data_IF_926047669838
#
_entry.id   IF_926047669838
#
_cell.length_a   1.000
_cell.length_b   1.000
_cell.length_c   1.000
_cell.angle_alpha   90.00
_cell.angle_beta   90.00
_cell.angle_gamma   90.00
#
_symmetry.space_group_name_H-M   'P 1'
#
loop_
_entity.id
_entity.type
_entity.pdbx_description
1 polymer ?
#
# COMPACT_ATOMS: atom_id res chain seq x y z
N UNK A 1 -22.84 3.09 0.03
CA UNK A 1 -21.77 2.60 -1.39
C UNK A 1 -21.91 0.68 -0.48
N UNK A 2 -22.38 -0.37 -0.93
CA UNK A 2 -22.24 -1.52 -0.95
C UNK A 2 -20.71 -1.83 -0.64
N UNK A 3 -19.98 -1.57 -0.37
CA UNK A 3 -18.48 -2.25 -0.19
C UNK A 3 -18.60 -3.55 -0.02
N UNK A 4 -19.89 -4.00 1.18
CA UNK A 4 -20.67 -5.01 1.52
C UNK A 4 -20.83 -6.03 0.47
N UNK A 5 -20.18 -7.04 -0.15
CA UNK A 5 -20.43 -7.45 -1.59
C UNK A 5 -19.56 -7.51 -2.53
N UNK A 6 -18.24 -6.82 -2.16
CA UNK A 6 -17.45 -6.73 -3.19
C UNK A 6 -16.67 -8.70 -2.96
N UNK A 7 -17.28 -9.51 -3.30
CA UNK A 7 -16.75 -10.84 -3.36
C UNK A 7 -15.45 -10.26 -4.58
N UNK A 8 -14.30 -10.46 -4.54
CA UNK A 8 -13.14 -10.15 -5.68
C UNK A 8 -12.97 -11.89 -5.63
N UNK A 9 -12.64 -11.91 -6.99
CA UNK A 9 -12.28 -13.43 -7.35
C UNK A 9 -12.26 -14.34 -6.57
N UNK A 10 -12.50 -15.36 -6.09
CA UNK A 10 -11.90 -16.34 -4.90
C UNK A 10 -10.85 -17.08 -5.57
N UNK A 11 -10.97 -17.30 -7.17
CA UNK A 11 -9.84 -18.75 -7.57
C UNK A 11 -8.25 -18.06 -7.55
N UNK A 12 -8.09 -16.92 -8.15
CA UNK A 12 -6.53 -16.07 -8.21
C UNK A 12 -6.10 -15.94 -6.08
N UNK A 13 -7.09 -15.45 -5.20
CA UNK A 13 -6.37 -15.37 -4.16
C UNK A 13 -6.31 -16.96 -3.09
N UNK A 14 -6.82 -17.98 -3.31
CA UNK A 14 -6.82 -19.63 -2.76
C UNK A 14 -5.27 -19.71 -3.88
N UNK A 15 -5.03 -19.51 -5.25
CA UNK A 15 -4.13 -19.79 -6.50
C UNK A 15 -2.46 -19.14 -5.70
N UNK A 16 -3.22 -18.13 -4.75
CA UNK A 16 -1.66 -17.48 -4.13
C UNK A 16 -1.67 -17.59 -2.91
N UNK A 17 -1.89 -17.75 -2.17
CA UNK A 17 -1.95 -18.56 -0.73
C UNK A 17 -1.81 -20.16 -0.96
N UNK A 18 -2.10 -20.75 -1.95
CA UNK A 18 -1.15 -22.15 -2.53
C UNK A 18 0.12 -22.08 -2.77
N UNK A 19 0.25 -20.86 -2.91
CA UNK A 19 2.32 -20.48 -3.54
C UNK A 19 2.49 -20.09 -2.97
N UNK A 20 1.78 -19.32 -2.25
CA UNK A 20 2.70 -18.64 -0.11
C UNK A 20 3.43 -19.92 0.39
N UNK A 21 2.25 -20.67 0.82
CA UNK A 21 2.46 -21.93 1.51
C UNK A 21 3.37 -22.80 1.06
N UNK A 22 3.21 -23.12 -0.30
CA UNK A 22 4.19 -24.00 -1.34
C UNK A 22 5.72 -23.70 -1.13
N UNK A 23 5.84 -21.79 -1.01
CA UNK A 23 7.18 -21.17 -1.62
C UNK A 23 8.12 -21.35 0.28
N UNK A 24 6.92 -21.24 1.59
CA UNK A 24 7.42 -20.52 2.37
C UNK A 24 8.64 -20.95 3.16
N UNK A 25 7.97 -22.43 3.30
CA UNK A 25 8.90 -23.51 3.56
C UNK A 25 11.04 -22.86 3.02
N UNK A 26 10.99 -22.75 1.99
CA UNK A 26 12.60 -22.14 1.05
C UNK A 26 12.72 -20.74 1.74
N UNK A 27 11.60 -19.73 2.22
CA UNK A 27 12.28 -18.44 2.51
C UNK A 27 13.13 -18.36 4.01
N UNK A 28 14.12 -17.37 3.55
CA UNK A 28 14.77 -16.98 5.31
C UNK A 28 14.37 -16.16 5.87
N UNK A 29 12.91 -15.00 5.31
CA UNK A 29 12.45 -14.16 5.60
C UNK A 29 11.20 -13.86 4.77
N UNK A 30 10.62 -13.15 5.52
CA UNK A 30 9.04 -12.61 3.98
C UNK A 30 9.39 -10.52 5.11
N UNK A 31 9.37 -9.90 3.87
CA UNK A 31 8.93 -8.69 3.72
C UNK A 31 7.77 -8.45 3.15
N UNK A 32 6.89 -7.87 3.96
CA UNK A 32 5.20 -7.09 3.63
C UNK A 32 5.60 -5.89 3.59
N UNK A 33 5.02 -5.97 2.22
CA UNK A 33 5.19 -4.30 1.91
C UNK A 33 3.60 -3.36 2.51
N UNK A 34 3.69 -2.16 2.50
CA UNK A 34 2.29 -1.67 2.65
C UNK A 34 2.12 -0.34 3.07
N UNK A 35 1.23 0.35 2.46
CA UNK A 35 1.14 1.83 2.17
C UNK A 35 0.91 2.77 3.43
N UNK A 36 2.31 3.28 3.48
CA UNK A 36 2.16 4.04 4.45
C UNK A 36 1.00 5.13 4.87
N UNK A 37 0.40 5.14 3.94
CA UNK A 37 -0.81 6.13 4.04
C UNK A 37 -2.30 5.09 5.06
N UNK A 38 -1.86 4.30 4.89
CA UNK A 38 -2.97 3.27 5.46
C UNK A 38 -2.38 2.42 6.04
N UNK A 39 -1.33 2.48 7.05
CA UNK A 39 -0.38 1.43 7.68
C UNK A 39 -1.21 -0.02 7.67
N UNK A 40 -2.29 0.11 8.48
CA UNK A 40 -3.22 -1.05 9.11
C UNK A 40 -3.81 -1.65 8.22
N UNK A 41 -5.05 -1.13 7.15
CA UNK A 41 -5.63 -2.03 6.23
C UNK A 41 -4.83 -1.92 5.21
N UNK A 42 -3.44 -1.84 4.81
CA UNK A 42 -2.78 -2.05 3.75
C UNK A 42 -1.96 -3.66 3.88
N UNK A 43 -2.28 -4.22 5.45
CA UNK A 43 -1.62 -5.30 5.49
C UNK A 43 -2.96 -6.14 5.38
N UNK A 44 -2.57 -7.31 5.04
CA UNK A 44 -3.46 -8.64 4.45
C UNK A 44 -3.46 -9.41 6.07
N UNK A 45 -4.83 -9.78 6.61
CA UNK A 45 -4.25 -10.30 7.62
C UNK A 45 -3.99 -12.04 7.74
N UNK A 46 -4.64 -12.96 6.50
CA UNK A 46 -4.34 -13.97 6.21
C UNK A 46 -2.56 -13.98 6.49
N UNK A 47 -1.68 -13.07 6.07
CA UNK A 47 -0.21 -12.82 6.00
C UNK A 47 0.40 -13.16 7.59
N UNK A 48 -0.54 -13.53 8.68
CA UNK A 48 -0.04 -13.60 10.03
C UNK A 48 0.84 -15.12 9.52
N UNK A 49 -0.65 -15.00 9.54
CA UNK A 49 -0.77 -17.00 9.62
C UNK A 49 -0.45 -17.53 8.43
N UNK A 50 -0.01 -17.42 7.68
CA UNK A 50 0.70 -17.95 6.23
C UNK A 50 2.29 -17.99 6.49
N UNK A 51 2.33 -16.86 7.50
CA UNK A 51 4.23 -16.80 7.18
C UNK A 51 4.37 -16.74 8.71
N UNK A 52 4.05 -18.03 9.56
CA UNK A 52 4.26 -18.03 10.95
C UNK A 52 5.13 -18.71 10.89
N UNK A 53 6.47 -17.96 11.77
CA UNK A 53 7.33 -18.64 12.38
C UNK A 53 8.87 -18.13 11.79
N UNK A 54 8.71 -17.37 10.55
CA UNK A 54 9.30 -16.71 9.91
C UNK A 54 9.77 -15.23 10.41
N UNK A 55 11.18 -14.84 10.14
CA UNK A 55 11.49 -13.32 10.50
C UNK A 55 10.56 -12.38 9.26
N UNK A 56 10.04 -11.60 9.74
CA UNK A 56 9.25 -10.48 9.43
C UNK A 56 9.80 -8.94 9.27
N UNK A 57 10.15 -8.57 7.97
CA UNK A 57 9.70 -7.23 7.81
C UNK A 57 8.73 -6.87 7.19
N UNK A 58 8.14 -5.10 7.80
CA UNK A 58 7.19 -4.40 7.31
C UNK A 58 8.33 -3.24 6.48
N UNK A 59 7.80 -3.19 5.10
CA UNK A 59 8.60 -1.65 4.57
C UNK A 59 7.07 -1.03 4.67
N UNK A 60 7.82 0.66 5.39
CA UNK A 60 6.13 1.60 4.97
C UNK A 60 6.85 2.10 3.81
N UNK A 61 5.96 1.59 2.42
CA UNK A 61 6.28 2.72 1.13
C UNK A 61 5.59 3.66 0.87
N UNK A 62 5.55 4.84 -0.14
CA UNK A 62 5.08 5.74 0.01
C UNK A 62 5.27 6.98 1.19
N UNK A 63 6.20 6.51 2.24
CA UNK A 63 6.80 7.80 2.75
C UNK A 63 6.51 9.39 2.34
N UNK A 64 6.93 9.62 1.09
CA UNK A 64 6.62 10.82 0.41
C UNK A 64 5.31 11.58 0.55
N UNK A 65 4.72 10.42 0.53
CA UNK A 65 3.11 10.59 0.41
C UNK A 65 2.49 10.17 1.71
N UNK A 66 2.98 9.83 2.79
CA UNK A 66 2.26 9.61 4.09
C UNK A 66 2.84 10.79 5.26
N UNK A 67 1.68 11.40 6.14
CA UNK A 67 2.31 12.09 7.12
C UNK A 67 3.47 11.70 8.10
N UNK A 68 4.63 12.06 7.92
CA UNK A 68 5.99 11.96 8.67
C UNK A 68 5.79 11.66 10.15
N UNK A 69 4.67 12.42 10.93
CA UNK A 69 4.62 11.96 12.44
C UNK A 69 4.26 10.70 12.61
N UNK A 70 2.94 10.39 11.86
CA UNK A 70 1.92 9.36 12.05
C UNK A 70 3.25 8.41 11.47
N UNK A 71 3.97 8.27 10.42
CA UNK A 71 4.52 7.49 9.91
C UNK A 71 5.66 6.73 10.89
N UNK A 72 6.13 7.71 11.93
CA UNK A 72 7.17 7.41 13.12
C UNK A 72 6.57 6.69 13.75
N UNK A 73 5.25 7.01 14.45
CA UNK A 73 4.70 6.61 15.88
C UNK A 73 4.17 4.77 14.97
N UNK A 74 3.43 4.78 13.42
CA UNK A 74 3.34 3.48 12.87
C UNK A 74 4.73 2.34 12.68
N UNK A 75 5.61 2.82 12.74
CA UNK A 75 7.39 2.25 12.18
C UNK A 75 7.36 1.85 13.81
N UNK A 76 7.43 2.91 15.01
CA UNK A 76 7.22 2.46 16.20
C UNK A 76 6.46 1.17 17.21
N UNK A 77 5.22 1.30 16.80
CA UNK A 77 4.31 0.62 16.75
C UNK A 77 4.32 -0.87 16.41
N UNK A 78 4.60 -1.13 15.02
CA UNK A 78 5.23 -2.78 14.58
C UNK A 78 6.76 -2.65 15.16
N UNK A 79 7.63 -1.95 14.91
CA UNK A 79 8.62 -2.12 16.03
C UNK A 79 8.01 -3.26 17.37
N UNK A 80 7.15 -2.21 17.76
CA UNK A 80 6.87 -3.19 19.26
C UNK A 80 5.60 -4.32 19.32
N UNK A 81 5.85 -4.46 18.16
CA UNK A 81 5.19 -6.33 17.75
C UNK A 81 6.36 -6.79 17.55
N UNK A 82 7.34 -6.96 17.39
CA UNK A 82 8.51 -7.70 17.03
C UNK A 82 9.23 -7.40 15.76
N UNK A 83 8.35 -6.90 14.61
CA UNK A 83 9.01 -6.73 13.33
C UNK A 83 10.12 -5.91 13.01
N UNK A 84 11.05 -6.13 12.05
CA UNK A 84 11.63 -5.29 11.27
C UNK A 84 10.98 -4.20 10.82
N UNK A 85 11.23 -2.87 10.06
CA UNK A 85 10.46 -1.80 9.93
C UNK A 85 11.53 -0.97 9.09
N UNK A 86 11.21 -0.89 7.90
CA UNK A 86 11.90 0.03 6.98
C UNK A 86 10.84 1.06 6.35
N UNK A 87 11.30 2.41 6.53
CA UNK A 87 10.27 3.25 5.66
C UNK A 87 11.20 3.59 4.24
N UNK A 88 10.43 3.54 3.26
CA UNK A 88 10.91 3.70 1.72
C UNK A 88 9.87 4.74 1.34
N UNK A 89 10.48 5.54 0.06
CA UNK A 89 9.69 5.88 -1.36
C UNK A 89 10.43 5.04 -2.05
N UNK A 90 9.96 3.69 -2.71
CA UNK A 90 9.85 2.91 -3.83
C UNK A 90 10.37 3.92 -5.15
N UNK A 91 9.50 4.84 -5.30
CA UNK A 91 9.00 5.64 -6.31
C UNK A 91 10.69 6.43 -6.96
N UNK A 92 10.62 7.22 -5.68
CA UNK A 92 12.03 8.35 -5.35
C UNK A 92 13.28 7.55 -5.21
N UNK A 93 13.36 6.53 -4.48
CA UNK A 93 14.47 5.73 -4.36
C UNK A 93 14.92 5.50 -2.56
N UNK A 94 14.40 6.30 -1.86
CA UNK A 94 15.05 6.81 -0.50
C UNK A 94 13.90 5.54 0.39
N UNK A 95 15.47 5.13 1.08
CA UNK A 95 15.15 4.21 2.42
C UNK A 95 15.45 2.68 1.37
N UNK A 96 15.45 2.80 -0.03
CA UNK A 96 15.43 1.66 -0.33
C UNK A 96 16.70 1.08 -0.47
N UNK A 97 17.80 1.81 -0.60
CA UNK A 97 19.15 1.52 -0.52
C UNK A 97 19.93 0.62 0.80
N UNK A 98 18.76 0.76 2.03
CA UNK A 98 19.24 0.42 3.63
C UNK A 98 18.48 -1.06 3.39
N UNK A 99 17.98 -1.64 2.38
CA UNK A 99 17.03 -3.08 2.43
C UNK A 99 17.49 -3.86 3.16
N UNK A 100 18.76 -4.66 1.95
CA UNK A 100 19.74 -5.23 1.97
C UNK A 100 20.60 -5.65 3.46
N UNK A 101 20.89 -4.50 3.88
CA UNK A 101 21.40 -4.36 5.05
C UNK A 101 20.98 -4.60 6.32
N UNK A 102 19.34 -3.81 6.20
CA UNK A 102 18.28 -4.24 6.83
C UNK A 102 17.41 -6.01 7.38
N UNK A 103 17.55 -6.74 5.99
CA UNK A 103 17.28 -7.66 5.75
C UNK A 103 18.71 -8.48 6.52
N UNK A 104 19.43 -8.30 6.35
CA UNK A 104 21.04 -8.82 6.81
C UNK A 104 21.25 -8.85 8.50
N UNK A 105 20.69 -7.95 9.19
CA UNK A 105 20.44 -7.56 10.34
C UNK A 105 19.13 -8.00 11.40
N UNK A 106 17.85 -8.49 10.34
CA UNK A 106 17.23 -9.70 10.43
C UNK A 106 17.04 -10.68 10.96
N UNK A 107 18.03 -11.14 9.94
CA UNK A 107 18.29 -12.43 9.76
C UNK A 107 20.05 -12.89 10.67
N UNK A 108 20.49 -11.79 11.31
CA UNK A 108 21.95 -11.67 11.94
C UNK A 108 22.09 -13.27 12.89
N UNK A 109 21.14 -13.39 13.84
CA UNK A 109 21.40 -14.54 14.64
C UNK A 109 21.17 -16.13 13.74
N UNK A 110 20.63 -16.23 12.47
CA UNK A 110 20.65 -17.53 11.28
C UNK A 110 21.41 -17.47 10.81
N UNK A 111 22.12 -16.13 9.96
CA UNK A 111 23.58 -16.25 9.38
C UNK A 111 24.79 -16.37 10.01
N UNK A 112 24.60 -16.47 11.60
CA UNK A 112 25.69 -16.87 12.15
C UNK A 112 25.75 -18.04 12.52
N UNK A 113 24.76 -18.78 12.68
CA UNK A 113 24.34 -20.05 12.65
C UNK A 113 24.64 -20.73 11.29
N UNK A 114 24.70 -20.17 10.10
CA UNK A 114 24.96 -20.81 9.01
C UNK A 114 26.41 -20.99 8.83
N UNK A 115 26.87 -19.60 9.40
CA UNK A 115 28.66 -19.68 9.61
C UNK A 115 29.14 -20.77 9.99
N UNK A 116 28.84 -21.18 11.39
CA UNK A 116 29.27 -21.70 12.45
C UNK A 116 29.72 -23.68 11.48
N UNK A 117 28.54 -23.96 10.62
CA UNK A 117 28.00 -25.11 10.01
C UNK A 117 28.72 -24.83 8.81
N UNK A 118 29.87 -24.39 8.22
CA UNK A 118 30.57 -23.68 6.98
C UNK A 118 29.39 -23.49 5.74
N UNK A 119 28.79 -22.81 6.43
CA UNK A 119 27.61 -22.53 4.84
C UNK A 119 27.73 -20.87 4.73
N UNK A 120 28.99 -20.30 4.79
CA UNK A 120 29.49 -19.18 4.10
C UNK A 120 28.75 -18.94 2.61
N UNK A 121 28.32 -17.56 2.48
CA UNK A 121 28.19 -17.19 1.23
C UNK A 121 27.08 -17.68 0.30
N UNK A 122 25.76 -18.21 1.72
CA UNK A 122 24.50 -19.20 1.15
C UNK A 122 23.69 -18.04 0.89
N UNK A 123 22.97 -17.74 0.09
CA UNK A 123 21.64 -17.39 -0.79
C UNK A 123 20.66 -17.12 0.14
N UNK A 124 20.61 -16.18 0.93
CA UNK A 124 19.45 -15.31 1.60
C UNK A 124 18.62 -15.04 0.67
N UNK A 125 17.27 -15.95 0.99
CA UNK A 125 15.43 -16.09 0.09
C UNK A 125 14.75 -15.22 1.04
N UNK A 126 14.26 -14.08 0.61
CA UNK A 126 13.19 -13.09 0.36
C UNK A 126 11.65 -13.55 0.07
N UNK A 127 10.78 -13.65 0.88
CA UNK A 127 9.75 -13.34 0.02
C UNK A 127 8.75 -12.00 0.28
N UNK A 128 8.64 -11.57 -0.94
CA UNK A 128 7.81 -9.97 -0.99
C UNK A 128 6.20 -10.17 -0.88
N UNK A 129 5.56 -9.78 0.26
CA UNK A 129 4.03 -9.80 -0.06
C UNK A 129 3.51 -8.64 -0.28
N UNK A 130 2.17 -8.08 -0.32
CA UNK A 130 1.93 -6.87 0.28
C UNK A 130 0.48 -6.98 -1.01
N UNK A 131 -0.68 -5.67 -0.51
CA UNK A 131 -1.68 -5.90 -1.88
C UNK A 131 -1.82 -5.15 -2.66
N UNK A 132 -2.95 -5.56 -3.90
CA UNK A 132 -2.46 -4.64 -4.79
C UNK A 132 -1.74 -3.00 -5.00
N UNK A 133 -1.48 -3.31 -5.92
CA UNK A 133 -0.79 -0.89 -6.21
C UNK A 133 0.38 -0.63 -4.81
N UNK A 134 0.24 -1.13 -4.28
CA UNK A 134 1.34 -0.98 -2.93
C UNK A 134 2.43 -0.07 -3.18
N UNK A 135 2.82 -0.57 -4.24
CA UNK A 135 4.29 -0.47 -5.15
C UNK A 135 5.54 -1.52 -4.94
N UNK A 136 4.77 -2.61 -4.90
CA UNK A 136 6.02 -3.77 -4.32
C UNK A 136 7.05 -3.97 -5.59
N UNK A 137 6.27 -4.05 -7.07
CA UNK A 137 7.54 -4.47 -8.14
C UNK A 137 8.35 -3.31 -8.15
N UNK A 138 7.69 -1.78 -7.93
CA UNK A 138 8.40 -0.48 -8.07
C UNK A 138 9.74 -0.84 -7.10
N UNK A 139 9.44 -1.24 -5.89
CA UNK A 139 10.16 -1.25 -4.78
C UNK A 139 11.53 -2.28 -4.97
N UNK A 140 10.87 -3.92 -5.14
CA UNK A 140 12.19 -4.11 -6.00
C UNK A 140 12.62 -3.69 -7.09
N UNK A 141 12.05 -3.93 -8.16
CA UNK A 141 13.07 -3.12 -8.65
C UNK A 141 14.21 -1.47 -8.31
N UNK A 142 13.63 -1.19 -7.31
CA UNK A 142 14.92 -0.10 -6.91
C UNK A 142 15.88 -0.81 -6.07
N UNK A 143 14.99 -2.18 -5.44
CA UNK A 143 16.44 -2.40 -4.50
C UNK A 143 17.55 -3.25 -5.24
N UNK A 144 16.76 -3.64 -6.26
CA UNK A 144 17.84 -4.80 -7.32
C UNK A 144 18.46 -3.82 -8.14
N UNK A 145 18.70 -2.44 -8.22
CA UNK A 145 18.45 -1.32 -9.43
C UNK A 145 19.25 -1.73 -10.92
N UNK A 146 17.40 -2.42 -11.12
CA UNK A 146 17.03 -2.75 -12.66
C UNK A 146 15.77 -3.05 -12.61
N UNK A 147 15.06 -3.07 -13.79
CA UNK A 147 13.78 -3.27 -13.97
C UNK A 147 13.44 -4.44 -14.78
N UNK A 148 13.16 -5.61 -13.61
CA UNK A 148 13.14 -6.66 -14.11
C UNK A 148 11.53 -7.43 -13.50
N UNK A 149 11.10 -6.73 -12.21
CA UNK A 149 9.82 -6.98 -12.30
C UNK A 149 9.07 -5.66 -12.42
N UNK A 150 7.55 -6.47 -13.75
CA UNK A 150 7.10 -5.64 -14.03
C UNK A 150 6.38 -4.79 -13.34
N UNK A 151 6.47 -3.54 -13.54
CA UNK A 151 5.32 -2.28 -12.97
C UNK A 151 4.85 -1.60 -13.28
N UNK A 152 3.13 -1.53 -13.09
CA UNK A 152 2.46 -0.84 -13.48
C UNK A 152 1.19 0.02 -12.23
N UNK A 153 0.87 0.78 -12.53
CA UNK A 153 -0.15 1.44 -11.90
C UNK A 153 -1.72 0.65 -11.54
N UNK A 154 -1.21 -0.37 -12.22
CA UNK A 154 -2.90 -1.09 -12.48
C UNK A 154 -2.81 -2.48 -11.40
N UNK A 155 -4.05 -3.04 -10.96
CA UNK A 155 -4.04 -4.11 -10.22
C UNK A 155 -4.10 -5.47 -10.95
N UNK A 156 -3.17 -6.44 -10.37
CA UNK A 156 -2.82 -7.37 -10.96
C UNK A 156 -1.82 -7.85 -12.06
N UNK A 157 -1.15 -6.83 -12.17
CA UNK A 157 -0.09 -6.56 -12.82
C UNK A 157 0.95 -7.94 -12.86
N UNK A 158 1.44 -8.26 -11.62
CA UNK A 158 2.30 -9.00 -11.38
C UNK A 158 1.55 -11.04 -11.31
N UNK A 159 1.58 -11.52 -12.56
CA UNK A 159 0.21 -12.36 -12.71
C UNK A 159 1.34 -14.27 -12.18
N UNK A 160 2.56 -14.18 -11.52
CA UNK A 160 3.39 -15.41 -11.90
C UNK A 160 4.40 -14.89 -11.05
N UNK A 161 5.02 -16.00 -9.98
CA UNK A 161 6.24 -15.61 -8.63
C UNK A 161 7.30 -15.59 -9.67
N UNK A 162 8.17 -14.77 -9.43
CA UNK A 162 9.64 -13.97 -10.14
C UNK A 162 10.67 -14.24 -8.90
N UNK A 163 12.04 -14.85 -9.41
CA UNK A 163 12.94 -14.13 -8.41
C UNK A 163 13.83 -13.14 -8.95
N UNK A 164 14.10 -12.53 -8.51
CA UNK A 164 14.98 -11.02 -8.59
C UNK A 164 16.00 -11.48 -7.64
N UNK A 165 17.58 -11.55 -7.88
CA UNK A 165 18.99 -10.89 -7.52
C UNK A 165 18.68 -9.92 -6.88
N UNK A 166 19.12 -9.29 -5.97
CA UNK A 166 19.65 -8.27 -5.45
C UNK A 166 20.87 -7.71 -5.25
N UNK A 167 21.33 -8.82 -4.54
CA UNK A 167 22.91 -8.71 -4.77
C UNK A 167 23.73 -10.54 -5.14
N UNK A 168 24.93 -10.70 -4.48
CA UNK A 168 25.47 -11.99 -4.53
C UNK A 168 25.11 -12.81 -4.16
N UNK A 169 24.55 -12.60 -2.87
CA UNK A 169 23.90 -13.79 -1.57
C UNK A 169 22.92 -13.20 -1.09
N UNK A 170 21.47 -12.49 -1.64
CA UNK A 170 20.24 -11.78 -1.28
C UNK A 170 19.20 -12.25 -2.96
N UNK A 171 18.09 -12.60 -3.05
CA UNK A 171 17.10 -12.98 -3.86
C UNK A 171 15.95 -12.98 -3.31
N UNK A 172 15.09 -11.56 -4.12
CA UNK A 172 13.82 -11.83 -3.50
C UNK A 172 12.68 -12.27 -4.40
N UNK A 173 11.70 -13.11 -3.53
CA UNK A 173 10.40 -13.44 -4.31
C UNK A 173 9.31 -12.42 -4.64
N UNK A 174 9.29 -12.17 -6.19
CA UNK A 174 8.00 -11.49 -6.32
C UNK A 174 6.70 -12.19 -6.01
N UNK A 175 5.60 -11.88 -5.60
CA UNK A 175 4.37 -12.42 -5.59
C UNK A 175 3.23 -11.84 -6.40
N UNK A 176 2.24 -12.25 -6.98
CA UNK A 176 1.14 -11.08 -6.98
C UNK A 176 0.67 -11.02 -6.04
N UNK A 177 -0.12 -9.75 -5.87
CA UNK A 177 -0.72 -8.75 -4.83
C UNK A 177 -2.03 -9.28 -4.40
N UNK A 178 -1.95 -9.62 -3.20
CA UNK A 178 -3.00 -10.45 -2.36
C UNK A 178 -3.93 -9.55 -1.47
N UNK A 179 -5.11 -9.65 -1.52
CA UNK A 179 -6.26 -8.79 -1.28
C UNK A 179 -7.19 -10.11 -0.26
N UNK A 180 -7.93 -9.53 1.07
CA UNK A 180 -8.58 -10.86 1.19
C UNK A 180 -9.99 -10.79 0.44
N UNK A 181 -10.86 -11.73 0.67
CA UNK A 181 -12.19 -12.21 -0.18
C UNK A 181 -13.64 -11.04 0.13
N UNK A 182 -12.94 -10.37 1.41
CA UNK A 182 -14.15 -9.88 2.26
C UNK A 182 -13.80 -8.48 3.11
N UNK A 183 -13.70 -7.47 3.28
CA UNK A 183 -13.56 -7.05 4.20
C UNK A 183 -14.91 -6.73 5.61
N UNK A 184 -14.19 -6.88 6.16
CA UNK A 184 -15.68 -7.38 7.86
C UNK A 184 -15.63 -5.71 7.71
N UNK A 185 -14.41 -4.86 8.04
CA UNK A 185 -14.83 -3.05 7.89
C UNK A 185 -14.99 -2.03 6.92
N UNK A 186 -15.90 -1.91 6.55
CA UNK A 186 -16.26 -0.90 5.71
C UNK A 186 -15.00 0.48 5.23
N UNK A 187 -14.41 0.86 6.32
CA UNK A 187 -13.56 1.83 6.28
C UNK A 187 -12.25 1.20 6.08
N UNK A 188 -12.28 0.50 6.10
CA UNK A 188 -10.99 -0.68 5.71
C UNK A 188 -11.27 -0.81 4.04
N UNK A 189 -12.25 -0.74 3.33
CA UNK A 189 -12.43 -1.11 2.55
C UNK A 189 -12.11 0.32 1.19
N UNK A 190 -12.86 1.28 2.31
CA UNK A 190 -12.76 2.55 1.57
C UNK A 190 -11.29 3.17 1.37
N UNK A 191 -10.90 2.96 2.23
CA UNK A 191 -9.09 3.28 2.72
C UNK A 191 -8.44 2.19 1.58
N UNK A 192 -8.54 1.28 0.85
CA UNK A 192 -8.26 0.09 0.01
C UNK A 192 -8.57 0.75 -1.30
N UNK A 193 -9.81 1.39 -1.41
CA UNK A 193 -10.13 2.05 -2.84
C UNK A 193 -9.36 3.17 -3.00
N UNK A 194 -9.43 4.00 -2.32
CA UNK A 194 -8.67 5.30 -2.28
C UNK A 194 -7.25 5.42 -2.53
N UNK A 195 -6.22 4.50 -1.70
CA UNK A 195 -5.24 4.15 -2.74
C UNK A 195 -4.79 3.39 -4.17
N UNK A 196 -6.41 3.17 -4.37
CA UNK A 196 -6.26 2.19 -5.79
C UNK A 196 -5.81 0.74 -5.57
N UNK A 197 -5.63 0.25 -4.04
CA UNK A 197 -5.66 -1.04 -4.79
C UNK A 197 -6.72 -2.25 -4.76
N UNK A 198 -8.27 -1.07 -5.12
CA UNK A 198 -9.30 -1.90 -5.42
C UNK A 198 -9.20 -1.09 -6.51
N UNK A 199 -9.59 -2.08 -7.87
CA UNK A 199 -9.91 -1.17 -9.28
C UNK A 199 -11.07 -0.68 -9.26
N UNK A 200 -10.91 0.35 -9.96
CA UNK A 200 -12.25 1.31 -10.23
C UNK A 200 -13.27 1.03 -10.64
N UNK A 201 -12.77 -0.19 -11.53
CA UNK A 201 -14.05 -0.49 -12.63
C UNK A 201 -15.33 -1.23 -11.92
N UNK A 202 -14.85 -1.62 -10.25
CA UNK A 202 -16.15 -2.17 -9.68
C UNK A 202 -16.62 -1.26 -8.75
N UNK A 203 -16.24 0.19 -8.58
CA UNK A 203 -16.32 1.25 -7.28
C UNK A 203 -17.36 2.04 -8.18
N UNK A 204 -18.04 2.88 -7.22
CA UNK A 204 -19.31 4.26 -7.89
C UNK A 204 -17.51 5.10 -7.40
N UNK A 205 -17.12 5.61 -8.44
CA UNK A 205 -16.00 6.32 -8.64
C UNK A 205 -16.33 7.77 -7.78
N UNK A 206 -18.00 8.19 -8.00
CA UNK A 206 -18.18 9.34 -7.44
C UNK A 206 -18.51 9.47 -6.18
N UNK A 207 -19.51 8.42 -5.89
CA UNK A 207 -19.72 8.26 -4.20
C UNK A 207 -18.25 7.66 -3.47
N UNK A 208 -17.57 7.33 -3.90
CA UNK A 208 -16.32 6.82 -3.59
C UNK A 208 -15.59 8.53 -3.30
N UNK A 209 -15.63 9.52 -4.26
CA UNK A 209 -14.63 10.91 -3.88
C UNK A 209 -15.54 11.62 -3.37
N UNK A 210 -16.91 11.63 -2.70
CA UNK A 210 -17.62 12.15 -2.26
C UNK A 210 -17.19 11.70 -0.43
N UNK A 211 -16.87 10.84 -0.48
CA UNK A 211 -16.34 9.65 1.36
C UNK A 211 -14.84 10.75 1.06
N UNK A 212 -14.48 10.39 0.01
CA UNK A 212 -13.01 11.54 0.25
C UNK A 212 -12.82 12.74 0.77
N UNK A 213 -14.03 13.59 -0.31
CA UNK A 213 -13.95 14.88 0.44
C UNK A 213 -14.62 15.12 1.82
N UNK A 214 -14.91 14.27 1.71
CA UNK A 214 -15.88 14.30 3.45
C UNK A 214 -14.54 14.43 4.78
N UNK A 215 -13.80 13.20 3.81
CA UNK A 215 -12.97 12.86 5.32
C UNK A 215 -11.67 13.93 5.25
N UNK A 216 -11.18 14.58 4.10
CA UNK A 216 -10.36 15.92 4.05
C UNK A 216 -11.21 17.03 4.20
N UNK A 217 -12.42 17.20 3.91
CA UNK A 217 -13.31 18.84 4.76
C UNK A 217 -12.91 18.42 6.19
N UNK A 218 -12.86 17.21 7.41
CA UNK A 218 -13.16 16.73 8.43
C UNK A 218 -11.45 17.19 9.00
N UNK A 219 -10.78 16.77 8.30
CA UNK A 219 -9.21 16.52 9.14
C UNK A 219 -8.18 17.48 8.21
N UNK A 220 -8.46 17.75 7.09
CA UNK A 220 -7.33 18.47 6.40
C UNK A 220 -8.51 19.81 5.05
N UNK A 221 -9.24 20.35 5.85
CA UNK A 221 -10.02 21.58 5.20
C UNK A 221 -8.81 22.42 4.36
N UNK A 222 -7.81 22.98 4.82
CA UNK A 222 -6.56 23.85 4.36
C UNK A 222 -6.64 23.42 2.66
N UNK A 223 -6.48 21.82 2.90
CA UNK A 223 -5.91 21.46 1.44
C UNK A 223 -6.67 21.67 0.25
N UNK A 224 -8.19 21.80 0.82
CA UNK A 224 -9.23 21.84 -0.22
C UNK A 224 -9.48 23.51 -0.58
N UNK A 225 -9.18 24.45 0.20
CA UNK A 225 -8.75 25.06 0.02
C UNK A 225 -7.50 25.92 -0.99
N UNK A 226 -6.22 25.23 -0.65
CA UNK A 226 -4.92 25.41 -1.38
C UNK A 226 -4.92 24.93 -2.62
N UNK A 227 -5.75 24.01 -2.92
CA UNK A 227 -5.58 22.65 -3.90
C UNK A 227 -7.21 23.45 -5.38
N UNK A 228 -7.83 23.25 -4.39
CA UNK A 228 -9.56 23.51 -5.07
C UNK A 228 -9.85 24.95 -5.24
N UNK A 229 -9.73 25.68 -4.52
CA UNK A 229 -9.80 27.31 -4.02
C UNK A 229 -11.71 27.49 -3.54
N UNK A 230 -11.56 25.83 -2.77
CA UNK A 230 -13.15 25.99 -2.20
C UNK A 230 -12.81 26.05 -0.79
N UNK A 231 -13.80 26.87 -0.29
CA UNK A 231 -13.67 26.77 1.72
C UNK A 231 -14.93 25.58 1.83
N UNK A 232 -14.89 24.71 2.70
CA UNK A 232 -15.92 24.26 3.62
C UNK A 232 -16.48 25.22 4.40
N UNK A 233 -18.22 24.95 4.04
CA UNK A 233 -18.99 25.31 5.06
C UNK A 233 -19.50 24.73 5.82
N UNK A 234 -20.42 25.25 6.71
CA UNK A 234 -21.23 23.72 7.81
C UNK A 234 -22.30 23.55 6.64
N UNK A 235 -22.70 22.00 7.29
CA UNK A 235 -23.25 21.16 6.55
C UNK A 235 -22.77 21.15 4.97
N UNK A 236 -21.91 21.20 4.53
CA UNK A 236 -21.61 20.88 3.14
C UNK A 236 -21.28 19.57 3.44
N UNK A 237 -22.00 18.53 2.34
CA UNK A 237 -21.24 17.18 2.15
C UNK A 237 -20.17 16.65 1.12
N UNK A 238 -19.79 15.72 1.08
CA UNK A 238 -18.63 15.69 0.17
C UNK A 238 -18.74 15.66 -1.66
N UNK A 239 -20.44 15.59 -1.55
CA UNK A 239 -21.10 15.90 -2.93
C UNK A 239 -21.17 17.05 -3.37
N UNK A 240 -21.36 18.18 -1.89
CA UNK A 240 -21.69 19.82 -2.48
C UNK A 240 -19.76 19.89 -2.31
N UNK A 241 -19.00 19.55 -1.71
CA UNK A 241 -17.84 19.86 -2.33
C UNK A 241 -17.50 19.58 -3.25
N UNK A 242 -17.37 18.40 -4.36
CA UNK A 242 -17.08 17.84 -5.42
C UNK A 242 -17.47 18.56 -6.10
N UNK A 243 -19.04 19.25 -6.29
CA UNK A 243 -19.38 19.66 -7.24
C UNK A 243 -18.78 21.46 -7.04
N UNK A 244 -18.35 22.08 -5.82
CA UNK A 244 -17.44 23.04 -5.62
C UNK A 244 -16.05 22.99 -6.37
N UNK A 245 -15.56 22.17 -6.21
CA UNK A 245 -14.45 21.79 -7.06
C UNK A 245 -14.41 21.58 -8.10
N UNK A 246 -15.24 21.28 -8.44
CA UNK A 246 -15.47 20.67 -10.25
C UNK A 246 -15.88 22.01 -10.90
N UNK A 247 -17.03 23.18 -10.28
CA UNK A 247 -17.11 24.41 -10.23
C UNK A 247 -15.84 25.03 -10.82
N UNK A 248 -15.34 25.58 -9.89
CA UNK A 248 -13.73 25.97 -9.79
C UNK A 248 -12.99 25.66 -11.19
N UNK A 249 -12.61 24.44 -11.32
CA UNK A 249 -12.32 24.08 -12.29
C UNK A 249 -12.60 24.24 -13.61
N UNK A 250 -13.96 24.69 -13.70
CA UNK A 250 -14.41 25.14 -15.01
C UNK A 250 -15.18 23.36 -15.58
N UNK A 251 -15.03 22.15 -15.11
CA UNK A 251 -16.00 21.11 -15.32
C UNK A 251 -17.58 21.21 -15.29
N UNK A 252 -17.91 21.87 -16.60
CA UNK A 252 -19.11 22.14 -16.91
C UNK A 252 -19.69 21.61 -18.34
N UNK A 253 -20.84 20.75 -17.96
CA UNK A 253 -21.75 20.51 -19.12
C UNK A 253 -22.86 20.87 -19.52
N UNK A 254 -23.71 20.83 -20.22
CA UNK A 254 -24.58 21.48 -21.40
C UNK A 254 -25.18 22.04 -20.13
N UNK A 255 -26.56 23.00 -20.60
CA UNK A 255 -27.06 23.38 -19.13
C UNK A 255 -26.00 23.99 -18.06
N UNK A 256 -24.91 23.96 -17.80
CA UNK A 256 -24.30 24.73 -16.16
C UNK A 256 -24.37 23.70 -15.37
N UNK A 257 -24.22 22.52 -15.50
CA UNK A 257 -24.13 21.06 -14.56
C UNK A 257 -22.63 20.65 -14.53
N UNK A 258 -22.67 20.75 -13.22
CA UNK A 258 -20.99 20.10 -12.88
C UNK A 258 -20.67 18.92 -13.50
N UNK A 259 -19.31 18.78 -14.15
CA UNK A 259 -19.42 17.15 -14.56
C UNK A 259 -18.81 15.98 -12.90
N UNK A 260 -19.39 16.03 -12.13
CA UNK A 260 -18.85 15.46 -11.14
C UNK A 260 -18.05 14.20 -11.16
N UNK A 261 -18.65 13.48 -12.25
CA UNK A 261 -17.55 12.27 -12.36
C UNK A 261 -16.17 12.66 -12.69
N UNK A 262 -15.94 13.37 -13.80
CA UNK A 262 -14.72 13.71 -14.17
C UNK A 262 -13.93 14.67 -12.79
N UNK A 263 -14.56 15.16 -11.89
CA UNK A 263 -14.13 15.97 -10.49
C UNK A 263 -13.44 14.98 -9.92
N UNK A 264 -14.60 13.79 -9.48
CA UNK A 264 -14.11 12.56 -8.84
C UNK A 264 -12.98 11.70 -9.47
N UNK A 265 -12.82 11.27 -10.93
CA UNK A 265 -11.63 10.89 -10.75
C UNK A 265 -10.41 11.87 -11.06
N UNK A 266 -10.32 12.92 -11.10
CA UNK A 266 -9.11 13.63 -10.68
C UNK A 266 -8.73 14.17 -9.42
N UNK A 267 -9.93 14.20 -8.39
CA UNK A 267 -9.67 13.70 -6.81
C UNK A 267 -8.59 12.71 -6.28
N UNK A 268 -9.45 11.32 -6.96
CA UNK A 268 -8.67 10.20 -6.84
C UNK A 268 -7.47 9.93 -7.56
N UNK A 269 -7.28 10.78 -8.39
CA UNK A 269 -5.67 10.31 -8.99
C UNK A 269 -4.53 11.59 -8.45
N UNK A 270 -5.33 12.61 -8.09
CA UNK A 270 -4.55 13.67 -7.50
C UNK A 270 -4.00 13.02 -5.79
N UNK A 271 -5.02 12.50 -5.30
CA UNK A 271 -4.27 11.88 -3.89
C UNK A 271 -3.73 10.43 -3.82
N UNK A 272 -3.77 9.48 -5.35
CA UNK A 272 -3.24 8.50 -5.57
C UNK A 272 -1.90 8.90 -5.93
N UNK A 273 -1.54 10.36 -6.44
CA UNK A 273 -0.50 10.87 -7.35
C UNK A 273 0.28 11.44 -6.28
N UNK A 274 -0.53 11.61 -4.70
CA UNK A 274 0.44 13.03 -3.93
C UNK A 274 0.48 14.26 -4.26
N UNK A 275 -0.40 14.33 -4.98
CA UNK A 275 -0.70 15.98 -5.11
C UNK A 275 -1.36 16.79 -4.62
N UNK A 276 -1.80 16.39 -3.66
CA UNK A 276 -2.65 17.34 -2.50
C UNK A 276 -1.82 17.35 -1.10
N UNK A 277 -1.20 16.62 -0.78
CA UNK A 277 0.28 16.71 0.13
C UNK A 277 0.13 15.59 0.71
N UNK A 278 0.44 14.90 1.70
CA UNK A 278 0.97 14.07 2.51
C UNK A 278 -0.55 13.43 3.54
N UNK A 279 -0.61 12.80 3.65
CA UNK A 279 -2.30 11.94 4.55
C UNK A 279 -1.69 10.32 5.02
N UNK A 280 -1.98 10.22 6.29
CA UNK A 280 -2.24 9.18 7.05
C UNK A 280 -3.49 9.33 7.32
N UNK A 281 -4.29 7.82 6.71
CA UNK A 281 -5.97 7.89 6.94
C UNK A 281 -5.84 6.92 8.25
N UNK A 282 -4.94 6.65 8.94
CA UNK A 282 -4.93 5.84 9.75
C UNK A 282 -4.16 6.34 11.30
N UNK A 283 -4.75 6.09 12.43
CA UNK A 283 -3.46 6.60 13.63
C UNK A 283 -2.74 5.64 14.20
N UNK A 284 -1.84 5.71 14.20
CA UNK A 284 -1.23 4.33 15.07
C UNK A 284 -2.04 3.54 16.10
N UNK A 285 -2.98 4.38 17.12
CA UNK A 285 -3.56 4.04 18.37
C UNK A 285 -4.00 2.49 17.92
N UNK A 286 -4.19 2.64 16.44
CA UNK A 286 -5.24 1.41 15.78
C UNK A 286 -4.97 0.48 15.47
N UNK A 287 -3.84 0.22 16.14
CA UNK A 287 -2.57 -0.63 15.44
C UNK A 287 -3.07 -2.18 16.49
N UNK A 288 -3.13 -3.05 15.91
CA UNK A 288 -3.76 -4.20 16.58
C UNK A 288 -4.88 -4.28 17.05
N UNK A 289 -6.26 -3.85 16.54
CA UNK A 289 -7.85 -3.78 16.71
C UNK A 289 -8.02 -4.29 15.98
#
# INVERSE_FOLDING_TARGET
MQIEGLSWFPGHMTKTKRMIAAEIGHMDAVCEIVDARIPQSSRNPDVDELTAGKPRMIVLNRVDQADPAETKKWAAAFRAQGYAVLEANAKGGAGTERFAAAVRELLKEKLAAYAEKGQVGRTIRVMVLGIPNVGKSTFINKVAKRKTARAEDRPGVTRAKQWVPVDATLELLDTPGILWPKFDDTEVGKRLAFTGAIKDDVLDIEELACYLMDYLALHYADVLRERYKIDVEEGDSGYDLLEKAGRKRGFLMRGAQVDTERMARILLDEFRGGKLGRFTLETAEDCGK
#
